data_IF_006450778154
#
_entry.id   IF_006450778154
#
_cell.length_a   1.000
_cell.length_b   1.000
_cell.length_c   1.000
_cell.angle_alpha   90.00
_cell.angle_beta   90.00
_cell.angle_gamma   90.00
#
_symmetry.space_group_name_H-M   'P 1'
#
loop_
_entity.id
_entity.type
_entity.pdbx_description
1 polymer ?
#
# COMPACT_ATOMS: atom_id res chain seq x y z
N UNK A 1 -15.48 32.17 -17.87
CA UNK A 1 -16.12 31.00 -17.13
C UNK A 1 -15.45 29.90 -16.35
N UNK A 2 -15.51 30.77 -14.77
CA UNK A 2 -14.45 30.76 -13.99
C UNK A 2 -15.34 29.92 -12.70
N UNK A 3 -15.43 28.32 -13.29
CA UNK A 3 -16.15 27.53 -12.19
C UNK A 3 -14.83 26.91 -11.76
N UNK A 4 -13.91 27.47 -11.20
CA UNK A 4 -13.68 27.02 -9.82
C UNK A 4 -14.24 25.88 -9.39
N UNK A 5 -13.63 24.17 -9.97
CA UNK A 5 -13.78 23.17 -9.31
C UNK A 5 -13.76 22.58 -8.03
N UNK A 6 -14.36 23.55 -7.17
CA UNK A 6 -14.10 23.35 -5.36
C UNK A 6 -14.33 22.07 -5.27
N UNK A 7 -13.32 21.08 -4.61
CA UNK A 7 -13.89 19.81 -4.00
C UNK A 7 -14.33 20.53 -2.94
N UNK A 8 -15.58 19.63 -2.49
CA UNK A 8 -16.15 19.31 -0.87
C UNK A 8 -15.36 19.14 0.04
N UNK A 9 -15.82 20.07 1.30
CA UNK A 9 -14.61 19.89 2.33
C UNK A 9 -14.56 18.53 2.89
N UNK A 10 -15.70 18.14 3.04
CA UNK A 10 -15.66 16.22 3.48
C UNK A 10 -14.51 15.52 2.37
N UNK A 11 -14.29 15.78 1.47
CA UNK A 11 -13.64 15.37 0.69
C UNK A 11 -12.07 15.26 1.45
N UNK A 12 -11.62 15.79 1.90
CA UNK A 12 -10.56 16.12 2.64
C UNK A 12 -10.35 14.88 3.88
N UNK A 13 -11.11 14.88 4.45
CA UNK A 13 -11.34 13.30 5.14
C UNK A 13 -10.24 12.32 4.60
N UNK A 14 -10.54 12.08 3.25
CA UNK A 14 -9.90 10.92 2.66
C UNK A 14 -8.60 10.85 2.99
N UNK A 15 -7.43 11.89 2.64
CA UNK A 15 -6.28 12.03 2.58
C UNK A 15 -5.57 12.36 4.05
N UNK A 16 -6.56 12.76 4.94
CA UNK A 16 -6.34 12.86 6.30
C UNK A 16 -6.31 11.83 7.19
N UNK A 17 -7.73 11.21 6.82
CA UNK A 17 -7.27 9.30 7.27
C UNK A 17 -6.54 8.52 6.76
N UNK A 18 -5.90 8.67 5.63
CA UNK A 18 -5.01 7.85 5.22
C UNK A 18 -3.34 7.97 6.31
N UNK A 19 -3.21 9.50 6.21
CA UNK A 19 -2.08 9.98 7.20
C UNK A 19 -2.58 9.22 8.30
N UNK A 20 -3.36 9.42 9.42
CA UNK A 20 -3.54 9.21 10.56
C UNK A 20 -4.07 7.18 10.38
N UNK A 21 -4.29 6.82 9.74
CA UNK A 21 -3.32 5.64 9.53
C UNK A 21 -2.09 4.36 9.62
N UNK A 22 -1.39 5.85 8.26
CA UNK A 22 0.04 5.18 8.27
C UNK A 22 0.82 5.97 10.36
N UNK A 23 0.32 6.50 10.14
CA UNK A 23 0.63 7.37 11.50
C UNK A 23 0.38 6.44 12.60
N UNK A 24 -0.59 5.69 12.70
CA UNK A 24 -0.89 4.43 14.15
C UNK A 24 -0.28 2.93 13.45
N UNK A 25 0.15 3.08 12.02
CA UNK A 25 0.65 1.48 12.15
C UNK A 25 1.99 1.80 12.63
N UNK A 26 2.49 3.16 12.50
CA UNK A 26 4.23 3.54 13.15
C UNK A 26 4.14 3.20 14.30
N UNK A 27 3.10 3.72 15.29
CA UNK A 27 3.02 3.80 16.27
C UNK A 27 3.00 1.90 17.58
N UNK A 28 2.65 1.35 16.16
CA UNK A 28 1.83 -0.38 16.58
C UNK A 28 3.43 -0.96 15.95
N UNK A 29 3.95 -0.52 15.28
CA UNK A 29 4.88 -1.18 14.76
C UNK A 29 5.84 -1.08 16.08
N UNK A 30 6.41 0.18 16.27
CA UNK A 30 7.11 0.47 17.56
C UNK A 30 7.04 -0.04 19.06
N UNK A 31 6.11 -0.45 19.14
CA UNK A 31 5.63 -0.74 20.47
C UNK A 31 5.65 -2.46 19.97
N UNK A 32 5.19 -3.08 19.22
CA UNK A 32 5.60 -4.44 18.89
C UNK A 32 7.12 -4.47 18.84
N UNK A 33 7.73 -3.54 18.17
CA UNK A 33 9.41 -3.99 18.06
C UNK A 33 10.30 -3.84 20.00
N UNK A 34 9.73 -2.81 20.82
CA UNK A 34 9.75 -2.39 22.21
C UNK A 34 9.63 -3.85 22.65
N UNK A 35 8.95 -5.08 22.53
CA UNK A 35 9.20 -6.26 22.98
C UNK A 35 10.24 -7.09 22.97
N UNK A 36 10.56 -7.36 23.97
CA UNK A 36 11.64 -8.42 23.93
C UNK A 36 11.29 -9.80 23.21
N UNK A 37 12.01 -10.49 22.24
CA UNK A 37 12.30 -11.45 21.48
C UNK A 37 12.45 -12.88 22.35
N UNK A 38 12.55 -12.65 23.39
CA UNK A 38 12.71 -14.02 24.48
C UNK A 38 14.52 -14.47 24.33
N UNK A 39 14.39 -15.61 24.82
CA UNK A 39 15.62 -16.50 24.99
C UNK A 39 16.35 -16.64 23.50
N UNK A 40 17.71 -16.81 23.91
CA UNK A 40 18.38 -16.85 22.67
C UNK A 40 18.54 -17.91 21.45
N UNK A 41 16.96 -19.22 21.99
CA UNK A 41 17.25 -19.96 21.23
C UNK A 41 15.65 -19.59 20.61
N UNK A 42 14.55 -18.72 21.26
CA UNK A 42 13.86 -17.63 20.11
C UNK A 42 13.98 -16.83 18.99
N UNK A 43 15.55 -16.52 19.53
CA UNK A 43 16.14 -15.40 18.73
C UNK A 43 16.65 -16.08 17.84
N UNK A 44 17.46 -17.24 17.95
CA UNK A 44 18.21 -18.22 16.61
C UNK A 44 17.01 -18.74 15.61
N UNK A 45 16.13 -18.84 15.99
CA UNK A 45 14.72 -19.34 15.36
C UNK A 45 13.88 -18.01 14.20
N UNK A 46 14.12 -16.94 15.40
CA UNK A 46 13.19 -15.98 14.64
C UNK A 46 14.14 -15.06 13.50
N UNK A 47 15.63 -15.28 13.69
CA UNK A 47 16.19 -15.46 12.88
C UNK A 47 16.39 -15.47 11.29
N UNK A 48 16.20 -17.07 11.89
CA UNK A 48 16.18 -18.19 10.15
C UNK A 48 14.53 -17.93 9.19
N UNK A 49 13.69 -17.45 10.19
CA UNK A 49 12.92 -17.40 9.74
C UNK A 49 12.76 -15.81 8.54
N UNK A 50 13.15 -14.76 9.33
CA UNK A 50 13.34 -13.54 8.70
C UNK A 50 14.08 -13.81 7.46
N UNK A 51 14.97 -14.62 7.56
CA UNK A 51 16.33 -14.41 6.52
C UNK A 51 15.56 -15.57 5.51
N UNK A 52 14.42 -16.08 5.87
CA UNK A 52 14.14 -16.88 4.52
C UNK A 52 12.62 -16.20 4.20
N UNK A 53 11.69 -15.98 4.68
CA UNK A 53 10.79 -15.03 4.84
C UNK A 53 11.70 -13.41 3.53
N UNK A 54 12.87 -13.01 4.49
CA UNK A 54 13.31 -12.09 3.03
C UNK A 54 13.90 -12.31 1.82
N UNK A 55 14.52 -13.49 1.61
CA UNK A 55 14.74 -14.41 0.55
C UNK A 55 13.23 -14.79 -0.69
N UNK A 56 12.55 -15.36 0.19
CA UNK A 56 11.25 -15.50 -0.19
C UNK A 56 10.85 -14.25 -1.05
N UNK A 57 10.55 -12.87 -0.57
CA UNK A 57 10.37 -11.92 -1.03
C UNK A 57 11.29 -11.40 -2.20
N UNK A 58 12.33 -11.68 -1.75
CA UNK A 58 13.36 -10.77 -3.23
C UNK A 58 12.63 -11.34 -3.99
N UNK A 59 12.67 -13.23 -3.98
CA UNK A 59 12.43 -13.68 -5.44
C UNK A 59 10.90 -13.66 -6.03
N UNK A 60 10.16 -13.50 -5.12
CA UNK A 60 8.36 -12.94 -5.32
C UNK A 60 8.60 -11.97 -6.24
N UNK A 61 9.54 -11.01 -5.48
CA UNK A 61 9.65 -8.92 -6.39
C UNK A 61 9.91 -8.94 -7.27
N UNK A 62 10.91 -10.27 -7.81
CA UNK A 62 11.57 -10.40 -9.27
C UNK A 62 10.91 -11.03 -10.69
N UNK A 63 9.97 -12.21 -9.51
CA UNK A 63 9.16 -12.39 -10.76
C UNK A 63 7.95 -11.64 -11.07
N UNK A 64 7.20 -10.57 -9.86
CA UNK A 64 6.46 -9.88 -10.39
C UNK A 64 6.46 -8.64 -10.99
N UNK A 65 8.11 -8.21 -10.87
CA UNK A 65 8.44 -7.20 -11.37
C UNK A 65 8.51 -7.40 -12.81
N UNK A 66 8.92 -8.62 -13.06
CA UNK A 66 9.05 -9.50 -14.71
C UNK A 66 7.04 -9.19 -14.96
N UNK A 67 6.58 -9.09 -14.54
CA UNK A 67 5.20 -9.42 -14.77
C UNK A 67 4.51 -8.09 -15.45
N UNK A 68 4.58 -7.19 -14.15
CA UNK A 68 4.57 -5.90 -13.76
C UNK A 68 5.02 -4.91 -15.38
N UNK A 69 6.44 -5.50 -15.85
CA UNK A 69 7.14 -5.19 -16.92
C UNK A 69 6.18 -4.90 -18.50
N UNK A 70 5.74 -6.82 -18.25
CA UNK A 70 4.92 -7.23 -19.23
C UNK A 70 3.90 -6.45 -19.85
N UNK A 71 3.08 -6.23 -18.08
CA UNK A 71 1.48 -5.31 -18.37
C UNK A 71 1.95 -4.04 -18.32
N UNK A 72 2.87 -3.19 -18.14
CA UNK A 72 3.22 -2.10 -18.67
C UNK A 72 3.79 -1.82 -20.18
N UNK A 73 3.82 -2.45 -20.62
CA UNK A 73 4.36 -2.39 -22.10
C UNK A 73 2.75 -2.66 -22.79
N UNK A 74 2.40 -3.70 -22.19
CA UNK A 74 0.95 -3.99 -22.87
C UNK A 74 0.16 -2.97 -22.60
N UNK A 75 -0.01 -2.17 -21.58
CA UNK A 75 -0.94 -0.96 -21.65
C UNK A 75 -0.30 0.42 -22.32
N UNK A 76 1.04 0.55 -22.45
CA UNK A 76 1.61 1.22 -22.95
C UNK A 76 1.31 1.61 -24.80
N UNK A 77 0.78 0.09 -25.16
CA UNK A 77 0.38 -0.28 -26.76
C UNK A 77 -0.83 -0.21 -26.71
N UNK A 78 -1.72 -0.63 -26.06
CA UNK A 78 -3.30 -0.41 -25.79
C UNK A 78 -3.47 1.63 -25.41
N UNK A 79 -2.59 2.27 -25.09
CA UNK A 79 -3.06 3.42 -25.46
C UNK A 79 -1.83 4.23 -25.58
N UNK A 80 -1.26 3.66 -27.25
CA UNK A 80 -1.38 4.33 -28.56
C UNK A 80 -2.29 3.97 -29.72
N UNK A 81 -2.89 2.92 -29.36
CA UNK A 81 -3.98 2.84 -30.13
C UNK A 81 -5.14 3.44 -29.81
N UNK A 82 -4.96 3.96 -28.76
CA UNK A 82 -6.35 5.16 -28.21
C UNK A 82 -7.46 3.75 -27.70
N UNK A 83 -6.56 2.75 -27.02
CA UNK A 83 -8.00 1.51 -26.54
C UNK A 83 -7.84 1.90 -25.23
N UNK A 84 -7.00 2.85 -24.74
CA UNK A 84 -7.00 2.88 -23.03
C UNK A 84 -6.13 4.57 -22.49
N UNK A 85 -6.52 5.20 -21.98
CA UNK A 85 -6.38 6.64 -21.36
C UNK A 85 -4.98 6.31 -20.96
N UNK A 86 -4.09 7.63 -21.47
CA UNK A 86 -2.41 8.08 -21.64
C UNK A 86 -1.83 7.55 -20.75
N UNK A 87 -2.66 7.81 -19.50
CA UNK A 87 -2.43 7.88 -18.13
C UNK A 87 -2.10 6.19 -17.19
N UNK A 88 -2.94 5.51 -17.45
CA UNK A 88 -3.30 4.44 -17.09
C UNK A 88 -1.68 3.76 -16.93
N UNK A 89 -1.30 3.66 -18.03
CA UNK A 89 0.46 2.75 -17.81
C UNK A 89 1.20 3.42 -16.77
N UNK A 90 1.01 4.29 -16.35
CA UNK A 90 1.86 5.10 -15.54
C UNK A 90 1.46 5.02 -14.10
N UNK A 91 -0.26 4.59 -14.05
CA UNK A 91 -0.85 5.30 -12.89
C UNK A 91 -0.95 3.84 -11.89
N UNK A 92 -0.77 2.24 -13.14
CA UNK A 92 -0.45 1.16 -12.72
C UNK A 92 0.47 0.57 -12.04
N UNK A 93 1.80 1.63 -12.53
CA UNK A 93 3.06 1.12 -11.65
C UNK A 93 2.93 2.18 -10.28
N UNK A 94 1.89 3.19 -10.40
CA UNK A 94 2.34 3.55 -8.57
C UNK A 94 1.30 2.43 -7.92
N UNK A 95 0.15 2.42 -8.18
CA UNK A 95 -0.56 1.15 -7.76
C UNK A 95 -0.01 -0.03 -7.22
N UNK A 96 1.13 -0.73 -7.47
CA UNK A 96 1.99 -2.04 -8.23
C UNK A 96 3.08 -1.65 -6.76
N UNK A 97 3.62 -0.43 -7.18
CA UNK A 97 4.66 0.44 -5.78
C UNK A 97 4.52 0.64 -4.70
N UNK A 98 3.44 0.90 -4.18
CA UNK A 98 2.23 1.11 -3.05
C UNK A 98 1.97 -0.27 -2.58
N UNK A 99 1.93 -1.22 -3.33
CA UNK A 99 1.41 -3.07 -2.93
C UNK A 99 2.71 -3.72 -2.97
N UNK A 100 3.20 -3.57 -3.12
CA UNK A 100 5.17 -4.16 -2.80
C UNK A 100 5.25 -3.27 -1.74
N UNK A 101 5.26 -2.16 -1.18
CA UNK A 101 5.57 -1.14 -0.53
C UNK A 101 4.90 -1.89 1.24
N UNK A 102 3.58 -2.25 0.72
CA UNK A 102 2.77 -2.71 1.91
C UNK A 102 3.26 -4.11 2.21
N UNK A 103 3.43 -4.94 0.78
CA UNK A 103 3.79 -6.59 1.44
C UNK A 103 4.98 -6.44 2.12
N UNK A 104 5.85 -5.75 1.42
CA UNK A 104 7.41 -5.45 2.35
C UNK A 104 7.43 -5.34 4.00
N UNK A 105 6.67 -3.88 4.19
CA UNK A 105 6.41 -3.59 6.12
C UNK A 105 5.72 -4.89 6.36
N UNK A 106 4.31 -5.49 5.92
CA UNK A 106 3.63 -6.75 6.47
C UNK A 106 4.27 -7.54 6.95
N UNK A 107 5.55 -8.26 5.83
CA UNK A 107 6.21 -9.55 5.86
C UNK A 107 7.30 -9.27 7.10
N UNK A 108 7.36 -7.95 6.59
CA UNK A 108 8.90 -7.37 8.04
C UNK A 108 7.99 -7.35 9.66
N UNK A 109 7.00 -6.67 9.60
CA UNK A 109 6.37 -6.87 10.56
C UNK A 109 5.88 -8.02 11.42
N UNK A 110 5.48 -8.86 10.77
CA UNK A 110 4.79 -10.25 11.35
C UNK A 110 6.16 -10.85 11.75
N UNK A 111 7.28 -11.06 10.72
CA UNK A 111 8.94 -11.86 10.90
C UNK A 111 9.37 -11.27 12.09
N UNK A 112 9.03 -9.92 12.19
CA UNK A 112 9.91 -9.39 13.42
C UNK A 112 8.87 -9.71 14.51
N UNK A 113 7.56 -9.90 14.81
CA UNK A 113 7.05 -10.05 15.91
C UNK A 113 6.41 -11.88 16.38
N UNK A 114 6.98 -12.67 15.13
CA UNK A 114 6.84 -14.19 16.16
C UNK A 114 6.99 -14.39 17.27
N UNK A 115 8.25 -14.22 17.48
CA UNK A 115 9.41 -14.63 18.52
C UNK A 115 8.78 -13.70 20.07
N UNK A 116 8.43 -12.42 19.49
CA UNK A 116 8.08 -11.47 20.48
C UNK A 116 6.59 -11.80 21.07
N UNK A 117 5.54 -12.07 19.97
CA UNK A 117 4.28 -12.57 20.71
C UNK A 117 4.27 -13.93 21.22
N UNK A 118 5.29 -14.96 20.90
CA UNK A 118 5.57 -16.05 21.26
C UNK A 118 5.91 -15.97 22.61
N UNK A 119 7.51 -15.16 23.22
CA UNK A 119 7.88 -14.87 24.40
C UNK A 119 6.82 -14.01 25.14
N UNK A 120 5.86 -12.91 24.87
CA UNK A 120 4.58 -12.60 25.44
C UNK A 120 4.05 -13.76 26.22
N UNK A 121 3.24 -14.50 25.29
CA UNK A 121 2.64 -15.19 25.24
C UNK A 121 2.99 -16.37 26.82
N UNK A 122 4.25 -16.85 26.97
CA UNK A 122 4.63 -17.30 28.25
C UNK A 122 4.53 -16.70 29.40
N UNK A 123 4.39 -15.14 29.32
CA UNK A 123 4.20 -14.51 30.67
C UNK A 123 2.67 -14.12 30.84
N UNK A 124 1.72 -14.34 29.77
CA UNK A 124 0.37 -13.94 29.75
C UNK A 124 -0.42 -14.48 28.48
N UNK A 125 -1.66 -14.81 28.50
CA UNK A 125 -2.20 -14.91 27.27
C UNK A 125 -2.55 -13.53 26.66
N UNK A 126 -2.87 -12.55 27.43
CA UNK A 126 -3.12 -10.80 27.49
C UNK A 126 -1.84 -10.43 26.70
N UNK A 127 -0.92 -10.64 27.05
CA UNK A 127 0.02 -9.64 26.65
C UNK A 127 0.41 -10.86 25.12
N UNK A 128 0.73 -11.77 24.96
CA UNK A 128 0.79 -12.43 23.49
C UNK A 128 -0.57 -12.08 22.89
N UNK A 129 -1.46 -11.83 23.18
CA UNK A 129 -2.74 -11.27 22.38
C UNK A 129 -2.33 -10.01 21.81
N UNK A 130 -1.88 -9.14 22.81
CA UNK A 130 -1.64 -8.07 22.19
C UNK A 130 -0.69 -7.49 21.45
N UNK A 131 0.53 -8.26 20.96
CA UNK A 131 1.31 -8.26 20.39
C UNK A 131 1.16 -8.71 19.18
N UNK A 132 0.61 -9.79 19.19
CA UNK A 132 0.08 -10.02 17.90
C UNK A 132 -1.14 -9.48 17.20
N UNK A 133 -2.02 -8.71 18.32
CA UNK A 133 -2.73 -8.30 17.17
C UNK A 133 -2.52 -7.05 16.79
N UNK A 134 -1.36 -6.00 17.40
CA UNK A 134 -0.44 -5.03 17.16
C UNK A 134 0.06 -5.16 15.92
N UNK A 135 0.71 -6.25 15.63
CA UNK A 135 1.38 -6.78 14.52
C UNK A 135 0.54 -6.68 13.39
N UNK A 136 -0.85 -7.46 13.56
CA UNK A 136 -1.84 -7.83 12.50
C UNK A 136 -2.14 -6.40 11.76
N UNK A 137 -2.49 -5.37 13.00
CA UNK A 137 -3.21 -3.94 12.85
C UNK A 137 -2.06 -3.32 12.13
N UNK A 138 -1.15 -3.24 12.13
CA UNK A 138 0.51 -2.47 10.94
C UNK A 138 -0.09 -3.13 10.01
N UNK A 139 -0.24 -4.28 9.07
CA UNK A 139 -0.55 -4.71 8.20
C UNK A 139 -1.60 -3.80 7.37
N UNK A 140 -3.04 -4.21 8.36
CA UNK A 140 -4.29 -3.39 7.79
C UNK A 140 -4.00 -2.30 7.46
N UNK A 141 -3.02 -1.37 9.29
CA UNK A 141 -3.16 0.22 8.31
C UNK A 141 -2.61 0.39 7.45
N UNK A 142 -1.56 -0.07 7.36
CA UNK A 142 -0.17 0.07 6.30
C UNK A 142 -1.03 0.35 4.63
N UNK A 143 -1.55 -0.88 4.85
CA UNK A 143 -2.51 -1.04 3.22
C UNK A 143 -3.60 0.19 2.88
N UNK A 144 -4.30 -0.14 4.29
CA UNK A 144 -5.18 1.09 3.94
C UNK A 144 -5.17 2.27 3.90
N UNK A 145 -3.79 2.84 4.57
CA UNK A 145 -3.10 4.40 4.54
C UNK A 145 -2.57 4.03 3.51
N UNK A 146 -1.80 3.74 2.60
CA UNK A 146 -1.17 3.54 1.50
C UNK A 146 -2.15 3.50 -0.13
N UNK A 147 -2.86 2.70 0.39
CA UNK A 147 -3.93 3.00 -0.67
C UNK A 147 -4.87 4.19 -0.46
N UNK A 148 -4.84 4.53 0.17
CA UNK A 148 -6.32 6.03 0.65
C UNK A 148 -4.95 6.83 -0.16
N UNK A 149 -4.13 7.10 0.43
CA UNK A 149 -2.95 8.21 0.01
C UNK A 149 -2.59 8.12 -1.69
N UNK A 150 -2.47 6.76 -2.38
CA UNK A 150 -2.60 6.73 -3.63
C UNK A 150 -3.75 7.04 -4.33
N UNK A 151 -4.76 6.60 -4.31
CA UNK A 151 -6.37 6.90 -4.82
C UNK A 151 -5.94 8.67 -4.79
N UNK A 152 -6.11 9.03 -3.36
CA UNK A 152 -6.67 10.86 -3.39
C UNK A 152 -5.21 11.23 -3.96
N UNK A 153 -4.51 11.12 -3.97
CA UNK A 153 -2.97 11.68 -4.80
C UNK A 153 -3.18 12.11 -6.24
N UNK A 154 -3.86 10.86 -7.20
CA UNK A 154 -4.08 10.67 -7.98
C UNK A 154 -5.35 11.56 -8.78
N UNK A 155 -6.37 11.39 -7.67
CA UNK A 155 -7.37 11.89 -8.22
C UNK A 155 -7.41 13.50 -8.14
N UNK A 156 -6.44 14.03 -7.24
CA UNK A 156 -6.33 15.29 -7.12
C UNK A 156 -5.31 15.82 -7.88
N UNK A 157 -4.47 14.29 -8.44
CA UNK A 157 -3.55 15.04 -9.68
C UNK A 157 -4.20 15.10 -11.27
N UNK A 158 -5.40 14.19 -11.32
CA UNK A 158 -6.39 13.96 -12.80
C UNK A 158 -6.87 15.19 -12.73
N UNK A 159 -7.56 15.54 -11.49
CA UNK A 159 -8.63 17.00 -11.15
C UNK A 159 -7.72 18.06 -11.54
N UNK A 160 -7.04 18.46 -10.77
CA UNK A 160 -6.25 20.08 -10.88
C UNK A 160 -5.64 19.74 -12.02
N UNK A 161 -4.62 19.11 -12.73
CA UNK A 161 -3.34 19.24 -13.38
C UNK A 161 -3.73 18.71 -14.77
N UNK A 162 -4.66 18.11 -15.20
CA UNK A 162 -5.19 17.97 -16.37
C UNK A 162 -6.69 18.70 -16.85
N UNK A 163 -6.45 19.12 -18.02
CA UNK A 163 -7.57 20.25 -18.45
C UNK A 163 -8.94 19.25 -18.66
N UNK A 164 -9.65 19.84 -18.84
CA UNK A 164 -10.92 18.50 -19.50
C UNK A 164 -10.88 18.66 -20.65
N UNK A 165 -10.24 19.00 -21.62
CA UNK A 165 -10.04 18.90 -23.13
C UNK A 165 -8.95 17.38 -23.10
N UNK A 166 -7.83 17.23 -21.83
CA UNK A 166 -7.73 16.01 -22.30
C UNK A 166 -8.44 14.89 -21.97
N UNK A 167 -9.67 15.06 -21.41
CA UNK A 167 -10.46 13.87 -21.58
C UNK A 167 -12.05 13.87 -22.51
N UNK A 168 -11.57 14.91 -23.42
CA UNK A 168 -12.48 14.88 -24.57
C UNK A 168 -13.63 14.73 -23.96
N UNK A 169 -14.54 15.21 -22.89
CA UNK A 169 -15.58 15.93 -21.85
C UNK A 169 -15.93 17.00 -21.17
N UNK A 170 -16.94 17.36 -21.60
CA UNK A 170 -17.39 18.67 -20.56
C UNK A 170 -17.13 18.19 -19.35
N UNK A 171 -17.80 16.79 -18.60
CA UNK A 171 -17.38 16.52 -17.25
C UNK A 171 -16.27 15.64 -17.37
N UNK A 172 -15.43 16.03 -16.23
CA UNK A 172 -14.03 14.75 -16.60
C UNK A 172 -14.57 13.63 -15.40
N UNK A 173 -15.22 13.81 -14.41
CA UNK A 173 -15.10 12.95 -13.44
C UNK A 173 -15.62 11.44 -13.53
N UNK A 174 -16.07 10.78 -15.00
CA UNK A 174 -16.33 9.54 -14.92
C UNK A 174 -14.74 9.14 -15.72
N UNK A 175 -14.68 9.63 -16.30
CA UNK A 175 -13.23 9.49 -16.91
C UNK A 175 -12.02 8.85 -15.45
N UNK A 176 -12.15 10.01 -14.79
CA UNK A 176 -11.36 10.14 -14.09
C UNK A 176 -11.41 8.75 -12.88
N UNK A 177 -12.69 8.83 -12.52
CA UNK A 177 -12.80 7.03 -11.68
C UNK A 177 -12.51 5.97 -12.47
N UNK A 178 -12.74 6.13 -13.94
CA UNK A 178 -12.62 4.43 -15.14
C UNK A 178 -10.88 4.69 -14.40
N UNK A 179 -9.98 5.89 -14.98
CA UNK A 179 -8.70 5.87 -14.87
C UNK A 179 -7.93 5.03 -13.36
N UNK A 180 -9.01 5.74 -12.21
CA UNK A 180 -8.44 5.21 -10.92
C UNK A 180 -9.05 3.92 -10.31
N UNK A 181 -9.92 3.32 -11.21
CA UNK A 181 -10.52 2.06 -11.29
C UNK A 181 -9.43 0.91 -11.93
N UNK A 182 -8.64 1.49 -12.73
CA UNK A 182 -7.39 0.74 -13.83
C UNK A 182 -6.43 0.66 -12.71
N UNK A 183 -6.23 1.53 -11.58
CA UNK A 183 -5.22 1.74 -10.54
C UNK A 183 -4.96 0.19 -9.86
N UNK A 184 -6.47 -0.58 -9.52
CA UNK A 184 -6.27 -1.35 -8.77
C UNK A 184 -6.09 -2.52 -9.53
N UNK A 185 -5.71 -2.72 -11.02
CA UNK A 185 -5.10 -3.91 -11.35
C UNK A 185 -3.41 -3.80 -11.49
N UNK A 186 -2.69 -2.79 -10.99
CA UNK A 186 -1.64 -2.78 -10.07
C UNK A 186 -1.51 -3.07 -8.99
N UNK A 187 -2.40 -2.95 -8.45
CA UNK A 187 -2.12 -2.47 -6.54
C UNK A 187 -2.54 -4.45 -6.09
#
# INVERSE_FOLDING_TARGET
MNNTLHLPIIWWLTPISAFIALLFAYIFYRSVMDKDEGTPRMREIAQAVREGAMAYLRRQYRVVAMAFAVLFIIFLIMASFDLQNKIVPYAFLTGGLFSGICGYFGMRTATNASARTTHAASKSLNEGLQVAFRAGAVMGLVVVGFALLDISAWFIALYYLFPPEFFGSVNPLPQITVIMLSFGFGA
#
